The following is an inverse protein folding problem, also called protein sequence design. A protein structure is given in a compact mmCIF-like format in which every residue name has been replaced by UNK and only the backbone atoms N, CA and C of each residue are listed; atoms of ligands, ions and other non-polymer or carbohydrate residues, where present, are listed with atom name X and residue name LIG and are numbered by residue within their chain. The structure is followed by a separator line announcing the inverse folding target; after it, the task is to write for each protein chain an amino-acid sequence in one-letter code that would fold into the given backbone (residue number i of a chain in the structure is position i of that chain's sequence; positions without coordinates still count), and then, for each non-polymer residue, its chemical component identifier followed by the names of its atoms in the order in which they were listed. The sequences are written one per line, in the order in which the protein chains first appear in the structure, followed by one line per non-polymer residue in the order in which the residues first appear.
data_IF_488116628220
#
_entry.id   IF_488116628220
#
_cell.length_a   1.000
_cell.length_b   1.000
_cell.length_c   1.000
_cell.angle_alpha   90.00
_cell.angle_beta   90.00
_cell.angle_gamma   90.00
#
_symmetry.space_group_name_H-M   'P 1'
#
loop_
_entity.id
_entity.type
_entity.pdbx_description
1 polymer ?
#
# COMPACT_ATOMS: atom_id res chain seq x y z
N UNK A 1 18.11 10.26 5.15
CA UNK A 1 17.94 8.77 5.32
C UNK A 1 17.94 7.52 4.06
N UNK A 2 18.67 7.04 5.02
CA UNK A 2 19.27 5.92 4.48
C UNK A 2 17.64 4.88 4.26
N UNK A 3 17.88 4.46 2.73
CA UNK A 3 16.52 3.54 2.86
C UNK A 3 16.48 2.16 3.54
N UNK A 4 15.04 2.28 3.83
CA UNK A 4 14.67 1.10 4.81
C UNK A 4 14.81 1.53 6.20
N UNK A 5 15.30 2.68 6.45
CA UNK A 5 14.99 3.59 8.05
C UNK A 5 14.01 4.03 8.34
N UNK A 6 12.99 3.34 9.17
CA UNK A 6 11.28 3.61 9.48
C UNK A 6 11.55 4.68 10.43
N UNK A 7 12.62 4.91 11.45
CA UNK A 7 12.80 5.91 12.22
C UNK A 7 13.78 6.94 11.69
N UNK A 8 14.09 8.48 12.33
CA UNK A 8 15.13 9.38 11.81
C UNK A 8 16.18 9.50 12.93
N UNK A 9 17.24 9.85 12.95
CA UNK A 9 18.30 10.32 14.02
C UNK A 9 17.96 11.28 14.31
N UNK A 10 18.55 12.17 15.58
CA UNK A 10 18.85 13.54 15.79
C UNK A 10 19.58 14.42 15.14
N UNK A 11 20.53 14.05 14.68
CA UNK A 11 20.99 14.83 13.59
C UNK A 11 20.72 14.94 12.13
N UNK A 12 19.60 13.06 11.80
CA UNK A 12 18.86 13.50 10.35
C UNK A 12 17.67 14.38 10.70
N UNK A 13 17.45 14.38 12.18
CA UNK A 13 16.44 16.20 12.02
C UNK A 13 16.69 17.19 12.17
N UNK A 14 17.96 17.09 12.87
CA UNK A 14 18.40 18.66 12.49
C UNK A 14 18.66 19.36 11.45
N UNK A 15 19.16 18.16 10.62
CA UNK A 15 19.22 18.62 8.32
C UNK A 15 18.06 18.91 8.01
N UNK A 16 17.11 18.05 8.50
CA UNK A 16 15.61 18.35 8.00
C UNK A 16 14.75 19.93 8.59
N UNK A 17 15.57 19.92 9.61
CA UNK A 17 14.93 21.30 9.96
C UNK A 17 15.75 22.92 9.41
N UNK A 18 17.41 22.66 9.13
CA UNK A 18 17.89 23.64 8.33
C UNK A 18 16.88 23.52 7.00
N UNK A 19 16.43 22.38 6.38
CA UNK A 19 15.57 22.90 5.24
C UNK A 19 14.55 23.52 5.27
N UNK A 20 13.58 22.61 6.38
CA UNK A 20 12.53 23.24 6.80
C UNK A 20 12.52 24.95 7.33
N UNK A 21 13.25 25.25 7.76
CA UNK A 21 13.46 26.57 7.35
C UNK A 21 13.71 27.55 6.45
N UNK A 22 14.31 27.58 5.63
CA UNK A 22 14.62 28.22 4.55
C UNK A 22 13.37 28.12 3.66
N UNK A 23 12.26 26.96 3.93
CA UNK A 23 10.75 27.15 3.37
C UNK A 23 9.69 27.91 4.43
N UNK A 24 9.74 27.96 5.33
CA UNK A 24 9.01 28.85 6.28
C UNK A 24 9.50 29.96 6.46
N UNK A 25 10.71 30.48 7.01
CA UNK A 25 11.48 31.66 7.20
C UNK A 25 12.23 32.08 5.66
N UNK A 26 11.59 32.13 4.75
CA UNK A 26 12.18 32.79 3.54
C UNK A 26 12.53 34.81 3.79
N UNK A 27 14.19 34.81 3.44
CA UNK A 27 14.22 36.05 3.64
C UNK A 27 15.35 36.01 5.52
N UNK A 28 14.91 35.43 6.18
CA UNK A 28 16.31 35.41 7.52
C UNK A 28 17.45 35.11 6.88
N UNK A 29 18.10 34.95 8.04
CA UNK A 29 19.43 34.18 7.80
C UNK A 29 19.38 32.80 8.50
N UNK A 30 20.01 31.01 7.87
CA UNK A 30 20.18 29.97 8.26
C UNK A 30 20.06 30.03 9.83
N UNK A 31 20.63 30.96 10.75
CA UNK A 31 20.73 30.61 12.20
C UNK A 31 19.69 31.04 12.43
N UNK A 32 18.92 32.51 12.53
CA UNK A 32 17.84 33.05 12.90
C UNK A 32 16.82 32.00 12.71
N UNK A 33 16.58 31.41 11.78
CA UNK A 33 15.68 30.86 11.39
C UNK A 33 15.65 29.26 12.26
N UNK A 34 16.37 28.63 12.53
CA UNK A 34 16.60 27.36 13.01
C UNK A 34 16.46 28.25 14.33
N UNK A 35 16.78 28.91 15.45
CA UNK A 35 17.00 29.86 16.78
C UNK A 35 15.41 29.42 16.68
N UNK A 36 14.61 30.06 15.80
CA UNK A 36 13.41 30.35 15.92
C UNK A 36 12.09 29.29 15.65
N UNK A 37 12.33 28.02 15.25
CA UNK A 37 12.26 26.50 15.04
C UNK A 37 12.85 25.93 16.31
N UNK A 38 13.65 26.11 16.71
CA UNK A 38 14.10 25.66 18.12
C UNK A 38 12.99 26.22 19.46
N UNK A 39 12.91 27.57 19.09
CA UNK A 39 12.14 28.54 19.82
C UNK A 39 10.46 27.75 19.90
N UNK A 40 10.04 27.49 18.88
CA UNK A 40 8.65 27.03 18.45
C UNK A 40 8.35 25.78 19.08
N UNK A 41 9.79 24.50 18.97
CA UNK A 41 9.43 23.47 19.33
C UNK A 41 9.45 23.35 21.08
N UNK A 42 10.56 24.03 21.43
CA UNK A 42 10.94 23.76 23.08
C UNK A 42 10.41 24.14 23.81
N UNK A 43 9.82 23.15 24.67
CA UNK A 43 8.92 23.30 25.79
C UNK A 43 7.20 22.71 25.52
N UNK A 44 7.24 22.51 24.47
CA UNK A 44 6.20 21.59 23.36
C UNK A 44 6.01 20.28 23.54
N UNK A 45 5.14 19.57 24.22
CA UNK A 45 4.79 18.57 23.90
C UNK A 45 3.94 17.89 23.11
N UNK A 46 4.54 16.67 22.45
CA UNK A 46 3.36 16.29 21.29
C UNK A 46 2.06 15.94 21.74
N UNK A 47 1.30 17.52 21.24
CA UNK A 47 -0.12 17.41 21.40
C UNK A 47 -0.99 17.79 20.25
N UNK A 48 -2.54 17.39 19.94
CA UNK A 48 -2.82 17.99 19.20
C UNK A 48 -3.89 18.54 20.11
N UNK A 49 -3.98 19.74 19.92
CA UNK A 49 -4.71 20.75 21.13
C UNK A 49 -5.90 20.95 20.04
N UNK A 50 -7.20 20.16 20.15
CA UNK A 50 -8.38 20.85 19.34
C UNK A 50 -8.73 20.40 17.77
N UNK A 51 -7.30 19.64 17.36
CA UNK A 51 -7.65 18.80 16.53
C UNK A 51 -8.32 17.16 16.24
N UNK A 52 -9.51 17.12 15.43
CA UNK A 52 -10.29 15.75 15.39
C UNK A 52 -9.13 15.14 14.58
N UNK A 53 -9.28 13.54 15.53
CA UNK A 53 -8.30 12.43 15.49
C UNK A 53 -8.15 12.36 14.17
N UNK A 54 -6.78 11.77 13.58
CA UNK A 54 -6.38 11.34 12.30
C UNK A 54 -7.50 10.18 11.96
N UNK A 55 -8.28 10.35 10.74
CA UNK A 55 -8.77 9.15 9.84
C UNK A 55 -7.35 8.64 9.74
N UNK A 56 -7.60 7.03 10.42
CA UNK A 56 -6.92 6.02 9.51
C UNK A 56 -7.10 6.56 7.95
N UNK A 57 -6.03 7.00 6.93
CA UNK A 57 -6.08 6.84 5.81
C UNK A 57 -5.80 4.92 5.25
N UNK A 58 -6.92 4.71 5.27
CA UNK A 58 -6.95 3.21 4.96
C UNK A 58 -7.08 3.14 3.26
N UNK A 59 -6.35 4.25 2.54
CA UNK A 59 -5.95 3.71 1.47
C UNK A 59 -5.13 2.82 0.86
N UNK A 60 -4.29 2.31 1.81
CA UNK A 60 -2.75 1.32 2.22
C UNK A 60 -3.79 -0.28 2.10
N UNK A 61 -4.56 -0.37 3.48
CA UNK A 61 -5.35 -1.62 3.27
C UNK A 61 -6.24 -2.09 2.57
N UNK A 62 -6.74 -1.61 2.02
CA UNK A 62 -7.87 -1.57 0.89
C UNK A 62 -6.62 -1.65 -0.47
N UNK A 63 -5.61 -1.85 -0.38
CA UNK A 63 -4.56 -2.44 -1.74
C UNK A 63 -4.11 -3.86 -1.58
N UNK A 64 -3.82 -4.06 -0.07
CA UNK A 64 -3.10 -5.14 0.14
C UNK A 64 -3.75 -6.13 0.73
N UNK A 65 -5.25 -6.05 0.72
CA UNK A 65 -6.10 -6.85 1.11
C UNK A 65 -7.14 -7.86 0.21
N UNK A 66 -7.09 -8.62 -0.33
CA UNK A 66 -7.01 -9.86 -1.11
C UNK A 66 -8.32 -10.31 -1.16
N UNK A 67 -8.93 -10.54 0.92
CA UNK A 67 -10.00 -10.73 1.10
C UNK A 67 -11.25 -10.07 0.96
N UNK A 68 -11.11 -8.69 0.18
CA UNK A 68 -11.87 -7.62 -0.04
C UNK A 68 -12.13 -7.62 -1.67
N UNK A 69 -11.34 -8.46 -1.84
CA UNK A 69 -11.55 -8.61 -3.79
C UNK A 69 -12.87 -8.76 -4.30
N UNK A 70 -13.33 -7.85 -4.82
CA UNK A 70 -14.96 -8.41 -5.08
C UNK A 70 -14.95 -7.83 -6.94
N UNK A 71 -15.87 -9.10 -7.50
CA UNK A 71 -16.19 -8.90 -8.53
C UNK A 71 -15.04 -9.75 -9.97
N UNK A 72 -14.57 -8.93 -10.83
CA UNK A 72 -13.51 -9.34 -11.84
C UNK A 72 -12.18 -9.20 -10.84
N UNK A 73 -12.18 -8.48 -9.64
CA UNK A 73 -10.78 -8.67 -9.52
C UNK A 73 -10.54 -10.17 -8.35
N UNK A 74 -11.41 -10.53 -8.05
CA UNK A 74 -11.25 -12.40 -7.56
C UNK A 74 -10.85 -13.31 -8.40
N UNK A 75 -11.34 -12.65 -9.65
CA UNK A 75 -10.88 -14.09 -10.67
C UNK A 75 -9.47 -13.99 -10.80
N UNK A 76 -8.39 -12.55 -10.75
CA UNK A 76 -7.62 -12.41 -11.67
C UNK A 76 -6.62 -12.33 -10.43
N UNK A 77 -6.83 -12.53 -9.08
CA UNK A 77 -5.69 -12.90 -8.37
C UNK A 77 -6.18 -14.13 -7.14
N UNK A 78 -5.12 -15.08 -6.63
CA UNK A 78 -5.50 -15.77 -5.74
C UNK A 78 -5.27 -15.23 -4.19
N UNK A 79 -5.93 -16.26 -3.15
CA UNK A 79 -5.61 -15.66 -1.60
C UNK A 79 -4.47 -14.78 -1.12
N UNK A 80 -3.28 -15.46 -1.93
CA UNK A 80 -2.13 -14.73 -1.19
C UNK A 80 -2.16 -13.39 -1.89
N UNK A 81 -2.74 -12.89 -3.01
CA UNK A 81 -2.87 -11.93 -3.60
C UNK A 81 -1.73 -12.09 -5.26
N UNK A 82 -1.37 -13.02 -5.49
CA UNK A 82 -0.62 -13.41 -6.41
C UNK A 82 -1.21 -13.59 -7.93
N UNK A 83 -1.35 -13.05 -9.32
CA UNK A 83 -1.98 -13.16 -10.28
C UNK A 83 -2.22 -14.36 -10.80
N UNK A 84 -3.09 -14.79 -11.02
CA UNK A 84 -3.41 -16.28 -11.73
C UNK A 84 -2.89 -16.92 -13.12
N UNK A 85 -2.56 -15.89 -13.46
CA UNK A 85 -2.22 -15.42 -15.03
C UNK A 85 -3.19 -15.88 -16.01
N UNK A 86 -3.24 -16.72 -17.19
CA UNK A 86 -4.34 -16.93 -18.18
C UNK A 86 -5.61 -17.22 -17.19
N UNK A 87 -5.56 -17.93 -16.40
CA UNK A 87 -6.51 -18.85 -15.71
C UNK A 87 -7.63 -17.65 -15.06
N UNK A 88 -6.73 -16.96 -14.74
CA UNK A 88 -7.69 -15.82 -13.73
C UNK A 88 -8.44 -14.68 -15.12
N UNK A 89 -7.79 -14.49 -16.66
CA UNK A 89 -8.37 -13.63 -17.44
C UNK A 89 -9.25 -14.19 -18.94
N UNK A 90 -9.33 -15.51 -19.14
CA UNK A 90 -9.85 -16.23 -19.59
C UNK A 90 -10.88 -17.39 -18.79
N UNK A 91 -12.35 -17.34 -20.02
CA UNK A 91 -13.39 -18.15 -18.98
C UNK A 91 -12.97 -19.67 -20.28
N UNK A 92 -12.08 -20.30 -19.64
CA UNK A 92 -12.27 -21.65 -19.98
C UNK A 92 -13.37 -22.77 -20.08
N UNK A 93 -14.11 -22.40 -21.13
CA UNK A 93 -15.11 -22.97 -21.54
C UNK A 93 -14.85 -24.38 -21.76
N UNK A 94 -15.46 -25.38 -21.06
CA UNK A 94 -15.40 -26.89 -21.85
C UNK A 94 -15.47 -27.09 -23.20
N UNK A 95 -14.82 -27.20 -23.70
CA UNK A 95 -15.57 -27.39 -25.14
C UNK A 95 -15.73 -28.76 -25.70
N UNK A 96 -15.66 -29.92 -24.33
CA UNK A 96 -16.05 -31.46 -25.03
C UNK A 96 -17.12 -31.80 -25.08
N UNK A 97 -18.23 -30.45 -24.62
CA UNK A 97 -19.81 -30.80 -25.13
C UNK A 97 -19.96 -30.80 -26.47
N UNK A 98 -19.41 -30.78 -27.30
CA UNK A 98 -20.33 -30.43 -28.95
C UNK A 98 -20.42 -32.19 -29.43
N UNK A 99 -20.53 -33.01 -29.13
CA UNK A 99 -21.27 -34.14 -29.50
C UNK A 99 -22.22 -34.46 -28.85
N UNK A 100 -23.76 -34.39 -29.41
CA UNK A 100 -24.96 -34.92 -29.07
C UNK A 100 -24.95 -36.52 -28.83
N UNK A 101 -24.74 -37.21 -27.71
CA UNK A 101 -24.98 -38.48 -27.56
C UNK A 101 -23.34 -39.68 -27.20
N UNK A 102 -22.74 -38.50 -27.02
CA UNK A 102 -21.32 -39.72 -25.95
C UNK A 102 -21.71 -39.79 -24.69
N UNK A 103 -21.91 -40.45 -24.07
CA UNK A 103 -21.80 -40.58 -22.46
C UNK A 103 -20.76 -41.49 -21.85
N UNK A 104 -19.55 -41.72 -22.76
CA UNK A 104 -18.61 -42.60 -22.45
C UNK A 104 -17.10 -41.81 -21.90
N UNK A 105 -17.65 -40.51 -21.58
CA UNK A 105 -16.09 -39.47 -21.16
C UNK A 105 -15.71 -40.26 -20.03
N UNK A 106 -14.71 -40.36 -19.56
CA UNK A 106 -14.11 -40.93 -18.22
C UNK A 106 -14.27 -42.63 -17.59
N UNK A 107 -14.23 -43.37 -19.12
CA UNK A 107 -14.53 -44.45 -18.38
C UNK A 107 -13.73 -45.46 -19.11
N UNK A 108 -12.77 -45.05 -20.06
CA UNK A 108 -11.53 -45.95 -20.33
C UNK A 108 -10.52 -46.87 -19.60
N UNK A 109 -10.34 -45.97 -19.06
CA UNK A 109 -9.54 -46.53 -17.67
C UNK A 109 -10.34 -47.33 -16.56
N UNK A 110 -11.24 -47.90 -17.03
CA UNK A 110 -11.97 -48.73 -16.01
C UNK A 110 -12.38 -49.93 -16.13
N UNK A 111 -11.95 -49.89 -17.78
CA UNK A 111 -12.31 -51.28 -18.40
C UNK A 111 -10.90 -52.11 -19.46
N UNK A 112 -9.95 -51.02 -19.46
CA UNK A 112 -8.71 -51.96 -19.67
C UNK A 112 -7.62 -51.90 -19.11
#
# INVERSE_FOLDING_TARGET
RTKGARTITFAEFQQAMKELCGKRFKGKSPEEALQAVYGLIAGKEPGSVGTTKATKVGGVERLTDTSKYTGTHKQRFDESGKGKGLAGRQDLVDNSGYVTGYKGAGTYDQTH
#
